data_IF_155591370921
#
_entry.id   IF_155591370921
#
_cell.length_a   1.000
_cell.length_b   1.000
_cell.length_c   1.000
_cell.angle_alpha   90.00
_cell.angle_beta   90.00
_cell.angle_gamma   90.00
#
_symmetry.space_group_name_H-M   'P 1'
#
loop_
_entity.id
_entity.type
_entity.pdbx_description
1 polymer ?
#
# COMPACT_ATOMS: atom_id res chain seq x y z
N UNK A 1 14.36 17.55 -4.48
CA UNK A 1 12.98 16.62 -3.78
C UNK A 1 13.33 17.20 -2.48
N UNK A 2 11.48 17.38 -1.82
CA UNK A 2 11.46 17.51 -0.79
C UNK A 2 11.93 16.69 0.35
N UNK A 3 12.91 16.86 1.46
CA UNK A 3 12.50 16.03 2.53
C UNK A 3 11.09 15.48 3.65
N UNK A 4 10.13 16.36 3.16
CA UNK A 4 8.93 16.11 4.02
C UNK A 4 8.52 14.90 2.79
N UNK A 5 8.39 15.16 1.55
CA UNK A 5 8.11 14.43 0.41
C UNK A 5 8.84 12.80 0.89
N UNK A 6 10.35 12.79 0.85
CA UNK A 6 10.82 11.68 0.89
C UNK A 6 10.53 10.56 2.17
N UNK A 7 10.11 11.42 3.46
CA UNK A 7 10.04 10.71 5.17
C UNK A 7 8.61 10.30 4.86
N UNK A 8 7.41 11.15 4.30
CA UNK A 8 5.95 10.79 4.20
C UNK A 8 6.05 9.74 3.65
N UNK A 9 6.39 9.35 2.33
CA UNK A 9 6.47 8.32 1.11
C UNK A 9 7.13 7.01 2.14
N UNK A 10 8.10 7.05 3.07
CA UNK A 10 8.59 6.10 3.37
C UNK A 10 7.62 5.87 4.64
N UNK A 11 7.26 6.53 5.46
CA UNK A 11 6.26 6.01 6.57
C UNK A 11 4.54 5.92 6.09
N UNK A 12 3.97 6.22 4.74
CA UNK A 12 3.13 5.83 3.80
C UNK A 12 3.47 4.29 3.76
N UNK A 13 4.98 4.07 3.27
CA UNK A 13 5.06 2.43 2.56
C UNK A 13 5.34 1.61 3.70
N UNK A 14 5.35 2.37 5.17
CA UNK A 14 5.66 1.53 6.49
C UNK A 14 4.31 1.23 7.20
N UNK A 15 3.47 2.19 6.39
CA UNK A 15 1.85 1.44 7.21
C UNK A 15 1.05 1.01 6.42
N UNK A 16 1.61 0.65 4.84
CA UNK A 16 0.94 -0.49 3.97
C UNK A 16 1.91 -1.54 4.67
N UNK A 17 2.51 -1.89 4.85
CA UNK A 17 3.14 -3.13 5.52
C UNK A 17 2.82 -3.21 7.14
N UNK A 18 2.53 -2.76 7.49
CA UNK A 18 2.06 -2.90 8.63
C UNK A 18 0.63 -3.57 8.55
N UNK A 19 -0.43 -3.10 7.94
CA UNK A 19 -1.70 -3.24 7.30
C UNK A 19 -1.39 -4.44 7.12
N UNK A 20 -0.89 -3.99 6.04
CA UNK A 20 -0.65 -6.17 5.39
C UNK A 20 -0.45 -7.23 5.71
N UNK A 21 0.83 -7.24 6.89
CA UNK A 21 0.61 -8.25 7.99
C UNK A 21 -0.61 -8.44 9.08
N UNK A 22 -1.39 -7.30 9.20
CA UNK A 22 -2.07 -7.17 9.93
C UNK A 22 -3.76 -7.88 9.35
N UNK A 23 -3.70 -7.59 7.93
CA UNK A 23 -4.53 -8.68 7.19
C UNK A 23 -3.91 -9.70 6.57
N UNK A 24 -2.86 -10.19 7.21
CA UNK A 24 -2.56 -11.72 6.37
C UNK A 24 -2.60 -11.27 4.69
N UNK A 25 -1.97 -10.59 4.07
CA UNK A 25 -1.86 -10.01 2.98
C UNK A 25 0.04 -10.37 2.68
N UNK A 26 0.22 -11.24 1.43
CA UNK A 26 1.26 -11.60 0.84
C UNK A 26 1.49 -10.01 0.16
N UNK A 27 2.81 -9.04 0.41
CA UNK A 27 3.09 -8.33 -0.61
C UNK A 27 4.51 -9.02 -1.10
N UNK A 28 4.51 -8.38 -2.44
CA UNK A 28 5.74 -8.64 -3.32
C UNK A 28 6.70 -7.95 -3.23
N UNK A 29 5.87 -6.13 -3.38
CA UNK A 29 6.51 -4.76 -3.51
C UNK A 29 5.72 -4.08 -3.04
N UNK A 30 6.64 -3.04 -2.94
CA UNK A 30 5.86 -1.42 -2.47
C UNK A 30 6.67 -0.49 -2.95
N UNK A 31 5.84 0.44 -4.23
CA UNK A 31 7.00 1.20 -4.83
C UNK A 31 6.59 2.60 -5.25
N UNK A 32 6.65 3.72 -5.63
CA UNK A 32 6.03 4.98 -5.80
C UNK A 32 6.69 5.25 -7.27
N UNK A 33 5.25 5.83 -8.46
CA UNK A 33 5.72 6.21 -9.46
C UNK A 33 6.27 5.32 -10.38
N UNK A 34 6.55 3.36 -10.12
CA UNK A 34 6.91 3.08 -10.92
C UNK A 34 8.55 2.96 -10.89
N UNK A 35 9.20 3.14 -12.21
CA UNK A 35 10.95 3.07 -12.49
C UNK A 35 11.28 4.34 -12.00
N UNK A 36 10.47 6.06 -12.07
CA UNK A 36 10.60 7.14 -11.72
C UNK A 36 10.83 7.68 -10.44
N UNK A 37 10.56 6.44 -9.62
CA UNK A 37 10.16 7.29 -7.85
C UNK A 37 9.57 8.33 -7.52
N UNK A 38 9.64 8.99 -6.47
CA UNK A 38 8.67 10.35 -6.41
C UNK A 38 9.49 11.10 -7.51
N UNK A 39 8.57 12.05 -7.41
CA UNK A 39 8.55 13.26 -8.53
C UNK A 39 8.47 14.46 -7.59
N UNK A 40 9.29 15.27 -6.97
CA UNK A 40 8.94 16.36 -6.32
C UNK A 40 8.46 17.90 -7.10
N UNK A 41 8.44 17.82 -8.42
CA UNK A 41 7.51 18.77 -9.32
C UNK A 41 6.26 18.05 -9.48
N UNK A 42 5.32 17.11 -8.99
CA UNK A 42 4.46 16.62 -9.22
C UNK A 42 3.46 16.76 -8.52
N UNK A 43 2.40 16.78 -8.85
CA UNK A 43 1.04 17.52 -7.57
C UNK A 43 0.01 16.07 -7.00
N UNK A 44 0.66 14.80 -7.77
CA UNK A 44 0.36 13.09 -7.65
C UNK A 44 1.28 12.83 -7.67
N UNK A 45 1.32 11.51 -6.64
CA UNK A 45 1.97 10.39 -6.48
C UNK A 45 1.10 9.30 -6.40
N UNK A 46 1.55 8.10 -7.01
CA UNK A 46 1.25 6.79 -7.71
C UNK A 46 2.18 5.84 -6.56
N UNK A 47 1.46 5.55 -5.72
CA UNK A 47 1.91 4.13 -4.61
C UNK A 47 1.56 3.02 -5.21
N UNK A 48 2.14 2.01 -5.66
CA UNK A 48 2.11 0.74 -6.23
C UNK A 48 2.01 -0.06 -5.00
N UNK A 49 0.98 -1.24 -4.79
CA UNK A 49 1.20 -2.34 -4.12
C UNK A 49 0.86 -3.51 -4.62
N UNK A 50 2.25 -4.25 -4.67
CA UNK A 50 1.97 -5.37 -5.56
C UNK A 50 1.56 -6.51 -4.71
N UNK A 51 0.58 -7.48 -5.60
CA UNK A 51 0.39 -9.11 -4.17
C UNK A 51 0.84 -10.05 -5.31
N UNK A 52 0.67 -11.13 -4.34
CA UNK A 52 1.04 -12.71 -5.68
C UNK A 52 0.39 -12.26 -6.72
N UNK A 53 -0.98 -12.14 -6.76
CA UNK A 53 -2.11 -12.11 -8.09
C UNK A 53 -2.40 -10.73 -8.56
N UNK A 54 -2.28 -9.87 -7.73
CA UNK A 54 -2.87 -8.61 -8.06
C UNK A 54 -2.18 -7.23 -7.68
N UNK A 55 -2.23 -6.36 -8.55
CA UNK A 55 -1.77 -4.77 -8.19
C UNK A 55 -3.04 -3.93 -8.11
N UNK A 56 -2.81 -3.11 -6.78
CA UNK A 56 -3.48 -2.08 -6.59
C UNK A 56 -2.64 -0.90 -6.94
N UNK A 57 -3.34 0.26 -7.12
CA UNK A 57 -2.57 1.58 -6.57
C UNK A 57 -3.44 2.42 -5.98
N UNK A 58 -2.74 3.71 -5.36
CA UNK A 58 -2.92 4.71 -4.88
C UNK A 58 -2.67 5.62 -4.84
N UNK A 59 -3.71 6.35 -5.43
CA UNK A 59 -3.15 8.02 -6.24
C UNK A 59 -3.41 9.07 -4.37
N UNK A 60 -2.36 9.66 -4.50
CA UNK A 60 -1.68 10.47 -3.10
C UNK A 60 -1.43 11.93 -3.97
N UNK A 61 -2.31 13.36 -3.36
CA UNK A 61 -1.40 14.44 -3.16
C UNK A 61 0.10 14.52 -2.73
N UNK A 62 0.71 15.10 -3.56
CA UNK A 62 1.95 15.60 -2.88
C UNK A 62 1.81 16.37 -1.20
N UNK A 63 0.96 16.56 -0.87
CA UNK A 63 0.53 17.70 0.34
C UNK A 63 0.28 16.33 0.91
N UNK A 64 -0.47 15.48 0.74
CA UNK A 64 -0.92 13.72 1.36
C UNK A 64 0.40 13.32 1.71
N UNK A 65 1.35 12.69 0.85
CA UNK A 65 2.39 12.85 1.15
C UNK A 65 3.20 12.88 2.11
N UNK A 66 3.44 14.38 1.90
CA UNK A 66 4.55 15.30 2.74
C UNK A 66 3.97 15.25 3.84
N UNK A 67 2.69 15.57 4.29
CA UNK A 67 2.37 15.88 5.41
C UNK A 67 2.45 14.44 6.62
N UNK A 68 2.36 13.42 5.78
CA UNK A 68 2.56 12.39 6.52
C UNK A 68 4.01 12.19 7.55
N UNK A 69 4.68 12.94 6.83
CA UNK A 69 6.18 12.88 7.52
C UNK A 69 6.39 13.60 8.96
N UNK A 70 5.13 14.33 9.35
CA UNK A 70 5.21 15.32 10.52
C UNK A 70 4.35 14.70 11.21
N UNK A 71 2.74 14.90 10.57
CA UNK A 71 1.77 14.15 11.40
C UNK A 71 1.08 12.47 11.58
N UNK A 72 2.27 11.89 10.26
CA UNK A 72 1.33 10.25 10.72
C UNK A 72 0.83 10.13 9.15
N UNK A 73 0.39 8.79 9.23
CA UNK A 73 -0.50 8.46 8.11
C UNK A 73 -2.13 9.02 8.65
N UNK A 74 -2.65 10.14 7.92
CA UNK A 74 -3.75 10.90 7.71
C UNK A 74 -4.80 9.37 7.72
N UNK A 75 -6.08 9.54 8.70
CA UNK A 75 -7.26 8.61 8.50
C UNK A 75 -7.48 8.28 7.10
N UNK A 76 -7.56 9.38 6.19
CA UNK A 76 -8.56 9.55 4.83
C UNK A 76 -7.17 8.48 4.14
N UNK A 77 -5.83 9.02 3.79
CA UNK A 77 -4.88 7.84 3.13
C UNK A 77 -5.11 6.38 3.61
N UNK A 78 -5.12 6.54 5.15
CA UNK A 78 -4.86 5.11 5.84
C UNK A 78 -5.83 3.90 5.12
N UNK A 79 -7.28 4.55 4.94
CA UNK A 79 -8.46 4.18 4.14
C UNK A 79 -8.46 3.55 3.12
N UNK A 80 -7.79 4.29 1.84
CA UNK A 80 -7.50 4.17 0.89
C UNK A 80 -6.44 2.92 0.68
N UNK A 81 -5.49 2.96 1.61
CA UNK A 81 -4.22 1.80 1.44
C UNK A 81 -4.87 0.22 2.03
N UNK A 82 -6.25 0.82 2.93
CA UNK A 82 -7.07 -0.48 3.43
C UNK A 82 -7.74 -1.09 2.30
N UNK A 83 -8.88 -0.11 1.69
CA UNK A 83 -8.98 -0.52 0.31
C UNK A 83 -8.39 -1.09 -0.71
N UNK A 84 -6.93 -0.18 -1.00
CA UNK A 84 -5.67 -0.89 -1.85
C UNK A 84 -5.73 -2.46 -1.66
N UNK A 85 -5.11 -2.96 -0.13
CA UNK A 85 -5.13 -4.19 0.19
C UNK A 85 -5.89 -4.99 0.17
N UNK A 86 -7.08 -4.16 0.52
CA UNK A 86 -8.37 -5.62 0.23
C UNK A 86 -8.76 -6.22 -1.30
N UNK A 87 -8.40 -5.12 -1.67
CA UNK A 87 -8.49 -5.24 -3.54
C UNK A 87 -7.74 -6.70 -3.80
N UNK A 88 -6.24 -6.65 -3.35
CA UNK A 88 -5.55 -7.46 -3.62
C UNK A 88 -5.29 -8.92 -2.66
N UNK A 89 -6.66 -8.98 -1.56
CA UNK A 89 -6.62 -9.52 -0.84
C UNK A 89 -7.36 -11.13 -1.43
N UNK A 90 -6.05 -11.89 -1.80
CA UNK A 90 -7.09 -13.13 -2.38
C UNK A 90 -7.04 -14.06 -1.26
N UNK A 91 -8.77 -14.46 -0.15
CA UNK A 91 -8.70 -15.17 0.65
C UNK A 91 -8.56 -16.42 0.52
N UNK A 92 -7.63 -17.10 1.34
CA UNK A 92 -7.03 -18.61 1.13
C UNK A 92 -8.50 -19.40 0.92
N UNK A 93 -8.32 -20.09 -0.59
CA UNK A 93 -9.52 -21.03 -0.57
C UNK A 93 -10.19 -21.81 0.55
N UNK A 94 -11.18 -21.94 0.97
CA UNK A 94 -11.27 -22.80 1.86
C UNK A 94 -10.83 -23.93 1.78
N UNK A 95 -9.99 -24.95 2.38
CA UNK A 95 -9.85 -25.98 2.04
C UNK A 95 -10.64 -26.85 2.10
N UNK A 96 -10.59 -27.82 0.95
CA UNK A 96 -12.29 -28.99 0.61
C UNK A 96 -11.73 -29.67 1.67
N UNK A 97 -13.12 -29.97 2.34
CA UNK A 97 -13.50 -31.01 3.29
C UNK A 97 -12.65 -32.09 3.62
N UNK A 98 -11.45 -32.44 4.35
CA UNK A 98 -11.03 -33.86 4.38
C UNK A 98 -12.09 -34.85 4.69
N UNK A 99 -12.76 -35.11 3.44
CA UNK A 99 -13.96 -35.90 3.41
C UNK A 99 -13.56 -37.14 2.01
N UNK A 100 -13.40 -38.38 2.39
CA UNK A 100 -14.30 -39.87 2.34
C UNK A 100 -13.38 -40.42 1.08
N UNK A 101 -12.33 -41.28 1.86
CA UNK A 101 -12.51 -42.56 1.47
C UNK A 101 -12.76 -43.50 2.44
N UNK A 102 -13.73 -44.35 2.64
CA UNK A 102 -14.30 -44.87 3.63
C UNK A 102 -13.70 -46.82 3.27
#
# INVERSE_FOLDING_TARGET
>A
MSDALMHGAERITERVRERANAANVALLSVFWNGDEGLRGDADLQTLFIEGVEKTARVALTSDQVSGASEGGVTPDVDALLEEALNSIHVPAAPSPPEGGAG
#
